data_IF_304766852993
#
_entry.id   IF_304766852993
#
_cell.length_a   1.000
_cell.length_b   1.000
_cell.length_c   1.000
_cell.angle_alpha   90.00
_cell.angle_beta   90.00
_cell.angle_gamma   90.00
#
_symmetry.space_group_name_H-M   'P 1'
#
loop_
_entity.id
_entity.type
_entity.pdbx_description
1 polymer ?
#
# COMPACT_ATOMS: atom_id res chain seq x y z
N UNK A 1 21.39 1.51 10.39
CA UNK A 1 19.78 0.94 11.66
C UNK A 1 18.81 1.20 10.98
N UNK A 2 18.12 0.12 10.00
CA UNK A 2 17.17 0.65 9.45
C UNK A 2 15.89 -0.41 10.66
N UNK A 3 14.87 0.92 11.06
CA UNK A 3 14.03 0.39 11.74
C UNK A 3 12.26 0.52 10.93
N UNK A 4 12.20 -0.56 11.15
CA UNK A 4 10.80 -0.75 10.61
C UNK A 4 9.83 0.34 10.88
N UNK A 5 9.37 0.26 9.87
CA UNK A 5 8.18 1.49 10.37
C UNK A 5 7.14 1.25 11.47
N UNK A 6 6.55 2.53 12.32
CA UNK A 6 5.52 1.89 13.14
C UNK A 6 4.72 1.99 13.02
N UNK A 7 3.26 1.15 13.61
CA UNK A 7 1.82 0.99 13.25
C UNK A 7 1.69 2.43 12.85
N UNK A 8 1.91 3.55 13.34
CA UNK A 8 1.82 4.88 13.76
C UNK A 8 2.12 5.13 12.00
N UNK A 9 3.08 4.64 11.56
CA UNK A 9 3.18 5.39 10.39
C UNK A 9 2.96 4.92 9.08
N UNK A 10 2.72 3.84 9.22
CA UNK A 10 1.91 2.75 8.64
C UNK A 10 0.44 3.54 8.63
N UNK A 11 -0.17 3.81 9.30
CA UNK A 11 -1.24 4.12 9.33
C UNK A 11 -1.57 5.66 9.17
N UNK A 12 -0.67 6.40 9.26
CA UNK A 12 -0.47 7.67 8.02
C UNK A 12 -0.33 7.53 7.07
N UNK A 13 0.50 6.61 6.59
CA UNK A 13 0.98 6.22 5.18
C UNK A 13 -0.25 6.05 4.62
N UNK A 14 -0.91 5.23 5.26
CA UNK A 14 -2.18 4.16 4.60
C UNK A 14 -3.30 5.62 4.53
N UNK A 15 -3.33 6.52 5.23
CA UNK A 15 -4.31 7.38 5.50
C UNK A 15 -4.30 8.19 4.31
N UNK A 16 -3.19 8.36 3.68
CA UNK A 16 -2.90 9.45 2.53
C UNK A 16 -3.11 8.57 1.22
N UNK A 17 -2.97 7.62 1.46
CA UNK A 17 -3.31 6.70 0.03
C UNK A 17 -4.30 5.89 -0.23
N UNK A 18 -4.96 5.79 1.20
CA UNK A 18 -6.70 5.16 1.12
C UNK A 18 -7.53 6.34 0.79
N UNK A 19 -8.52 6.51 0.32
CA UNK A 19 -9.69 8.15 -0.13
C UNK A 19 -10.78 6.91 -0.13
N UNK A 20 -11.28 5.76 0.04
CA UNK A 20 -12.42 5.47 0.44
C UNK A 20 -12.50 5.15 2.15
N UNK A 21 -11.25 5.37 2.90
CA UNK A 21 -11.79 5.01 4.30
C UNK A 21 -11.92 3.17 4.41
N UNK A 22 -11.30 2.58 3.70
CA UNK A 22 -11.69 1.36 4.28
C UNK A 22 -11.02 0.48 4.76
N UNK A 23 -9.55 1.37 5.38
CA UNK A 23 -8.05 0.92 5.72
C UNK A 23 -7.30 0.20 4.65
N UNK A 24 -8.28 -0.07 3.69
CA UNK A 24 -7.13 -1.06 2.81
C UNK A 24 -6.50 0.46 1.48
N UNK A 25 -5.45 -0.52 0.41
CA UNK A 25 -4.73 0.39 -0.34
C UNK A 25 -5.40 -0.77 -1.41
N UNK A 26 -6.13 -0.09 -2.33
CA UNK A 26 -7.02 -0.87 -3.19
C UNK A 26 -5.44 -0.62 -4.80
N UNK A 27 -5.42 -1.18 -5.72
CA UNK A 27 -5.04 -0.99 -6.83
C UNK A 27 -4.83 0.51 -7.52
N UNK A 28 -6.59 0.43 -7.59
CA UNK A 28 -6.57 1.97 -8.24
C UNK A 28 -6.33 3.60 -7.13
N UNK A 29 -5.93 2.82 -5.76
CA UNK A 29 -5.55 3.92 -4.88
C UNK A 29 -3.78 4.09 -4.75
N UNK A 30 -3.50 2.91 -4.87
CA UNK A 30 -2.22 3.23 -5.07
C UNK A 30 -1.46 4.18 -6.40
N UNK A 31 -2.71 3.79 -7.18
CA UNK A 31 -1.99 4.32 -8.34
C UNK A 31 -2.28 6.02 -8.44
N UNK A 32 -3.91 5.95 -8.07
CA UNK A 32 -4.02 7.54 -7.90
C UNK A 32 -2.69 8.45 -6.99
N UNK A 33 -2.15 7.90 -6.28
CA UNK A 33 -1.32 8.76 -5.08
C UNK A 33 0.06 8.28 -6.14
N UNK A 34 0.48 7.58 -7.05
CA UNK A 34 1.03 7.39 -7.94
C UNK A 34 1.24 8.43 -8.74
N UNK A 35 0.17 8.25 -9.07
CA UNK A 35 0.39 9.29 -10.44
C UNK A 35 0.46 11.22 -9.87
N UNK A 36 -0.62 11.34 -8.63
CA UNK A 36 -0.18 12.51 -7.57
C UNK A 36 1.36 12.72 -7.59
N UNK A 37 1.48 11.83 -7.30
CA UNK A 37 3.69 11.87 -7.14
C UNK A 37 4.48 12.18 -8.44
N UNK A 38 3.88 12.00 -9.40
CA UNK A 38 4.12 12.18 -10.87
C UNK A 38 5.47 10.97 -11.19
N UNK A 39 5.00 10.04 -10.35
CA UNK A 39 5.41 8.54 -10.41
C UNK A 39 4.62 7.59 -11.68
N UNK A 40 4.36 7.66 -12.96
CA UNK A 40 3.68 6.84 -13.63
C UNK A 40 4.10 5.47 -13.92
N UNK A 41 4.08 4.33 -12.86
CA UNK A 41 4.10 3.36 -12.89
C UNK A 41 2.75 2.34 -13.29
N UNK A 42 3.19 1.24 -14.32
CA UNK A 42 2.49 0.82 -14.56
C UNK A 42 0.96 -0.35 -13.87
N UNK A 43 -0.47 -0.36 -14.25
CA UNK A 43 -1.27 -0.84 -13.21
C UNK A 43 -1.31 -2.17 -12.92
N UNK A 44 -0.49 -2.82 -14.38
CA UNK A 44 -0.05 -3.79 -14.13
C UNK A 44 1.44 -4.14 -12.84
N UNK A 45 2.35 -3.65 -12.83
CA UNK A 45 3.47 -3.44 -11.99
C UNK A 45 2.93 -3.14 -10.59
N UNK A 46 1.48 -2.27 -10.48
CA UNK A 46 1.29 -1.92 -9.00
C UNK A 46 0.57 -3.33 -8.96
N UNK A 47 -0.74 -3.51 -9.74
CA UNK A 47 -1.25 -5.14 -9.35
C UNK A 47 -0.31 -6.12 -8.84
N UNK A 48 0.71 -6.51 -9.92
CA UNK A 48 1.98 -7.65 -9.54
C UNK A 48 2.29 -7.19 -8.42
N UNK A 49 2.71 -5.84 -7.63
CA UNK A 49 3.30 -5.93 -6.53
C UNK A 49 2.19 -6.07 -5.14
N UNK A 50 1.20 -5.44 -5.15
CA UNK A 50 0.04 -6.09 -4.54
C UNK A 50 -0.19 -7.41 -4.04
N UNK A 51 -0.60 -7.99 -5.79
CA UNK A 51 -0.81 -9.36 -5.56
C UNK A 51 0.17 -10.01 -4.92
N UNK A 52 1.79 -9.94 -5.16
CA UNK A 52 2.85 -10.54 -4.50
C UNK A 52 2.89 -10.47 -2.84
N UNK A 53 2.37 -8.73 -2.08
CA UNK A 53 2.46 -9.13 -1.32
C UNK A 53 1.12 -9.23 -0.22
N UNK A 54 0.16 -9.16 -0.70
CA UNK A 54 -1.65 -9.78 -0.78
C UNK A 54 -1.10 -10.84 -0.14
N UNK A 55 -1.31 -11.27 0.96
CA UNK A 55 -1.67 -12.63 2.12
C UNK A 55 -2.84 -13.26 2.30
N UNK A 56 -3.39 -12.23 2.21
CA UNK A 56 -5.43 -12.53 2.37
C UNK A 56 -6.11 -12.73 1.10
N UNK A 57 -5.74 -12.38 0.13
CA UNK A 57 -6.13 -12.83 -1.21
C UNK A 57 -7.57 -11.66 -1.83
N UNK A 58 -7.18 -10.47 -0.88
CA UNK A 58 -7.93 -9.68 -1.05
C UNK A 58 -8.22 -8.64 -2.73
N UNK A 59 -6.66 -9.20 -2.65
CA UNK A 59 -6.36 -7.46 -3.98
C UNK A 59 -5.93 -6.59 -3.80
N UNK A 60 -6.17 -6.09 -2.18
CA UNK A 60 -5.66 -5.18 -1.41
C UNK A 60 -4.74 -5.28 -0.55
N UNK A 61 -3.69 -3.61 -0.09
CA UNK A 61 -3.25 -3.81 0.62
C UNK A 61 -3.65 -3.52 2.33
N UNK A 62 -3.82 -4.58 3.42
CA UNK A 62 -3.92 -3.82 4.70
C UNK A 62 -3.27 -3.67 5.26
N UNK A 63 -3.41 -3.28 6.34
CA UNK A 63 -2.74 -2.38 7.56
C UNK A 63 -1.57 -3.53 8.06
N UNK A 64 -1.86 -4.33 8.11
CA UNK A 64 -1.10 -5.35 9.08
C UNK A 64 -0.21 -6.17 7.51
N UNK A 65 -0.36 -6.23 6.37
CA UNK A 65 0.36 -6.37 4.99
C UNK A 65 1.00 -5.23 4.79
N UNK A 66 1.02 -3.98 4.91
CA UNK A 66 1.80 -3.27 4.51
C UNK A 66 3.07 -2.76 6.26
N UNK A 67 2.71 -3.21 7.32
CA UNK A 67 3.51 -3.10 8.42
C UNK A 67 4.76 -4.26 8.21
N UNK A 68 3.97 -5.92 8.05
CA UNK A 68 4.75 -6.93 7.37
C UNK A 68 5.83 -6.43 6.24
N UNK A 69 5.07 -5.96 4.71
CA UNK A 69 6.13 -5.50 3.79
C UNK A 69 7.69 -4.60 4.21
N UNK A 70 6.93 -3.50 5.15
CA UNK A 70 7.88 -2.61 5.55
C UNK A 70 8.81 -2.86 7.07
N UNK A 71 8.19 -3.68 7.58
CA UNK A 71 9.08 -4.57 8.59
C UNK A 71 9.73 -5.54 8.16
N UNK A 72 9.95 -6.04 6.82
CA UNK A 72 10.95 -7.40 6.72
C UNK A 72 12.65 -6.72 6.15
#
# INVERSE_FOLDING_TARGET
MSRAPTRQEVEALLKELDKNNDKKVSVDELKAFLDSAKCTLDKKKIQTFINANDTDGDGMLNLEELITILSS
#
